data_IF_475686002128
#
_entry.id   IF_475686002128
#
_cell.length_a   1.000
_cell.length_b   1.000
_cell.length_c   1.000
_cell.angle_alpha   90.00
_cell.angle_beta   90.00
_cell.angle_gamma   90.00
#
_symmetry.space_group_name_H-M   'P 1'
#
loop_
_entity.id
_entity.type
_entity.pdbx_description
1 polymer ?
#
# COMPACT_ATOMS: atom_id res chain seq x y z
N UNK A 1 3.35 28.77 -17.09
CA UNK A 1 2.27 27.66 -16.84
C UNK A 1 1.64 28.70 -15.28
N UNK A 2 0.53 29.01 -15.16
CA UNK A 2 -0.26 29.81 -14.66
C UNK A 2 -0.33 28.85 -13.49
N UNK A 3 -0.45 29.35 -12.06
CA UNK A 3 -0.67 28.75 -10.64
C UNK A 3 -1.94 27.89 -10.68
N UNK A 4 -2.95 28.59 -11.65
CA UNK A 4 -4.38 28.03 -11.81
C UNK A 4 -4.20 26.80 -12.60
N UNK A 5 -3.04 27.20 -13.69
CA UNK A 5 -2.99 25.40 -14.21
C UNK A 5 -2.08 24.23 -13.61
N UNK A 6 -1.80 24.65 -12.79
CA UNK A 6 -0.70 23.59 -11.83
C UNK A 6 -1.41 23.56 -11.03
N UNK A 7 -2.42 23.92 -10.74
CA UNK A 7 -3.47 23.23 -9.48
C UNK A 7 -4.54 22.37 -9.78
N UNK A 8 -5.03 22.92 -11.41
CA UNK A 8 -6.29 22.01 -12.16
C UNK A 8 -5.44 20.52 -12.18
N UNK A 9 -3.72 20.97 -12.95
CA UNK A 9 -3.53 19.61 -13.42
C UNK A 9 -3.14 18.56 -12.43
N UNK A 10 -2.79 19.18 -11.04
CA UNK A 10 -2.90 18.00 -9.95
C UNK A 10 -4.24 17.27 -9.12
N UNK A 11 -5.80 18.44 -9.31
CA UNK A 11 -6.92 17.83 -9.31
C UNK A 11 -7.03 16.33 -10.35
N UNK A 12 -6.83 16.92 -11.88
CA UNK A 12 -7.21 16.01 -12.72
C UNK A 12 -5.97 14.66 -12.18
N UNK A 13 -4.55 14.40 -11.92
CA UNK A 13 -3.90 13.78 -11.28
C UNK A 13 -4.86 12.85 -10.64
N UNK A 14 -5.05 13.72 -9.34
CA UNK A 14 -5.58 12.90 -8.15
C UNK A 14 -7.03 12.40 -8.02
N UNK A 15 -8.14 13.17 -9.44
CA UNK A 15 -9.03 12.24 -10.19
C UNK A 15 -8.71 10.94 -10.52
N UNK A 16 -7.57 11.04 -11.66
CA UNK A 16 -7.19 9.86 -12.05
C UNK A 16 -6.48 8.67 -11.31
N UNK A 17 -5.91 9.19 -9.90
CA UNK A 17 -5.23 8.05 -8.60
C UNK A 17 -6.62 7.79 -8.19
N UNK A 18 -7.64 8.64 -8.05
CA UNK A 18 -8.95 8.22 -7.31
C UNK A 18 -9.82 6.62 -8.31
N UNK A 19 -9.75 7.03 -9.65
CA UNK A 19 -10.48 6.32 -10.02
C UNK A 19 -9.46 4.72 -10.97
N UNK A 20 -8.35 5.03 -10.29
CA UNK A 20 -7.41 3.77 -10.56
C UNK A 20 -7.33 3.16 -8.81
N UNK A 21 -7.70 3.42 -8.12
CA UNK A 21 -8.54 2.93 -7.12
C UNK A 21 -9.22 1.60 -7.25
N UNK A 22 -10.43 2.42 -7.59
CA UNK A 22 -11.62 2.09 -7.89
C UNK A 22 -11.14 0.29 -8.92
N UNK A 23 -10.73 0.84 -9.70
CA UNK A 23 -10.37 -0.42 -11.05
C UNK A 23 -9.41 -1.01 -10.33
N UNK A 24 -8.79 -1.31 -9.27
CA UNK A 24 -8.06 -1.77 -8.31
C UNK A 24 -8.65 -2.81 -7.54
N UNK A 25 -9.92 -2.31 -7.09
CA UNK A 25 -11.32 -2.55 -6.43
C UNK A 25 -12.18 -4.06 -6.64
N UNK A 26 -12.45 -3.38 -8.31
CA UNK A 26 -13.30 -4.31 -9.47
C UNK A 26 -11.83 -5.17 -9.34
N UNK A 27 -10.36 -5.33 -9.78
CA UNK A 27 -9.74 -6.37 -10.31
C UNK A 27 -9.83 -7.53 -8.79
N UNK A 28 -9.48 -6.88 -7.52
CA UNK A 28 -9.29 -7.79 -6.04
C UNK A 28 -10.51 -8.33 -6.49
N UNK A 29 -11.92 -7.68 -6.38
CA UNK A 29 -13.73 -8.44 -6.14
C UNK A 29 -13.41 -9.43 -6.92
N UNK A 30 -12.64 -9.41 -8.44
CA UNK A 30 -13.18 -10.14 -9.71
C UNK A 30 -12.25 -11.48 -9.28
N UNK A 31 -11.37 -11.08 -8.29
CA UNK A 31 -10.63 -12.29 -8.30
C UNK A 31 -11.23 -13.06 -7.20
N UNK A 32 -11.58 -12.35 -6.03
CA UNK A 32 -12.67 -13.08 -5.07
C UNK A 32 -13.40 -14.01 -5.06
N UNK A 33 -14.20 -13.30 -6.11
CA UNK A 33 -16.03 -13.33 -6.23
C UNK A 33 -16.28 -13.26 -7.22
N UNK A 34 -15.94 -13.06 -8.52
CA UNK A 34 -16.01 -12.77 -9.61
C UNK A 34 -16.62 -11.49 -10.06
N UNK A 35 -17.44 -11.21 -11.29
CA UNK A 35 -17.64 -10.08 -11.95
C UNK A 35 -18.66 -9.08 -11.30
N UNK A 36 -20.03 -9.85 -11.05
CA UNK A 36 -21.36 -9.02 -10.35
C UNK A 36 -20.87 -8.37 -8.79
N UNK A 37 -20.19 -9.36 -8.15
CA UNK A 37 -19.78 -8.76 -7.09
C UNK A 37 -18.48 -7.69 -6.73
N UNK A 38 -17.88 -7.66 -7.90
CA UNK A 38 -16.76 -7.17 -8.35
C UNK A 38 -17.25 -5.35 -8.68
N UNK A 39 -17.90 -5.48 -9.34
CA UNK A 39 -18.87 -4.38 -9.99
C UNK A 39 -19.61 -3.84 -8.93
N UNK A 40 -20.27 -4.44 -8.38
CA UNK A 40 -21.17 -4.24 -7.00
C UNK A 40 -20.03 -3.17 -6.01
N UNK A 41 -18.98 -3.58 -5.84
CA UNK A 41 -18.09 -2.67 -4.85
C UNK A 41 -17.28 -1.45 -5.21
N UNK A 42 -16.92 -2.14 -6.58
CA UNK A 42 -16.61 -1.04 -7.56
C UNK A 42 -17.37 0.27 -7.55
N UNK A 43 -18.80 0.11 -7.89
CA UNK A 43 -19.65 0.67 -8.00
C UNK A 43 -20.43 1.67 -7.03
N UNK A 44 -19.99 0.96 -5.42
CA UNK A 44 -20.34 1.74 -4.35
C UNK A 44 -19.00 2.36 -3.97
N UNK A 45 -17.65 2.22 -4.47
CA UNK A 45 -16.75 2.90 -4.06
C UNK A 45 -17.05 4.16 -4.56
N UNK A 46 -17.38 4.48 -5.99
CA UNK A 46 -17.22 5.51 -6.82
C UNK A 46 -18.74 6.38 -6.93
N UNK A 47 -19.24 6.09 -5.77
CA UNK A 47 -20.81 6.50 -5.15
C UNK A 47 -20.04 7.15 -3.81
N UNK A 48 -18.96 6.83 -2.87
CA UNK A 48 -18.47 7.16 -1.92
C UNK A 48 -17.84 8.73 -1.59
N UNK A 49 -18.91 9.37 -0.79
CA UNK A 49 -18.49 10.80 -1.36
C UNK A 49 -17.48 11.20 -0.28
N UNK A 50 -16.86 10.80 0.62
CA UNK A 50 -15.64 11.17 1.12
C UNK A 50 -14.44 11.01 0.23
N UNK A 51 -14.22 10.03 -0.45
CA UNK A 51 -13.57 9.58 -1.44
C UNK A 51 -13.12 10.25 -3.03
N UNK A 52 -14.79 10.91 -3.47
CA UNK A 52 -14.69 11.79 -4.44
C UNK A 52 -14.24 13.47 -3.74
N UNK A 53 -14.69 13.62 -2.55
CA UNK A 53 -14.03 15.05 -2.25
C UNK A 53 -12.73 14.86 -1.84
N UNK A 54 -12.08 14.00 -1.62
CA UNK A 54 -10.49 13.73 -1.42
C UNK A 54 -9.52 13.80 -2.72
N UNK A 55 -10.57 13.44 -3.98
CA UNK A 55 -10.22 13.16 -5.18
C UNK A 55 -10.15 14.68 -5.68
N UNK A 56 -10.95 15.72 -5.08
CA UNK A 56 -11.19 17.11 -5.52
C UNK A 56 -10.21 18.17 -4.63
N UNK A 57 -9.57 17.54 -3.22
CA UNK A 57 -8.70 18.04 -2.59
C UNK A 57 -6.75 17.70 -3.10
N UNK A 58 -6.36 18.31 -2.82
CA UNK A 58 -4.96 18.17 -2.96
C UNK A 58 -4.24 17.54 -1.65
N UNK A 59 -4.76 16.53 -1.29
CA UNK A 59 -4.27 15.64 -0.25
C UNK A 59 -3.66 14.17 -0.42
N UNK A 60 -3.11 13.80 0.29
CA UNK A 60 -1.83 12.78 0.19
C UNK A 60 -2.73 11.52 0.16
N UNK A 61 -3.95 11.87 1.09
CA UNK A 61 -5.16 10.54 1.12
C UNK A 61 -5.11 9.81 0.16
N UNK A 62 -5.50 10.21 -1.20
CA UNK A 62 -5.83 9.52 -2.45
C UNK A 62 -4.99 8.93 -3.04
N UNK A 63 -4.03 9.56 -3.07
CA UNK A 63 -2.39 8.31 -3.43
C UNK A 63 -2.03 7.65 -2.36
N UNK A 64 -2.46 7.49 -1.12
CA UNK A 64 -1.86 6.68 -0.28
C UNK A 64 -2.67 5.52 -0.46
N UNK A 65 -3.87 5.70 -0.53
CA UNK A 65 -5.25 4.69 -0.87
C UNK A 65 -4.87 4.02 -1.78
N UNK A 66 -4.69 4.56 -3.04
CA UNK A 66 -4.45 3.94 -4.20
C UNK A 66 -3.29 3.12 -3.97
N UNK A 67 -2.06 3.53 -3.61
CA UNK A 67 -0.84 2.69 -3.30
C UNK A 67 -1.15 1.43 -2.51
N UNK A 68 -1.96 1.54 -1.18
CA UNK A 68 -2.06 0.41 -0.39
C UNK A 68 -3.34 -0.51 -0.90
N UNK A 69 -4.56 0.48 -1.63
CA UNK A 69 -4.99 -1.47 -1.96
C UNK A 69 -4.11 -1.47 -3.32
N UNK A 70 -3.10 -1.17 -4.00
CA UNK A 70 -2.64 -2.05 -5.18
C UNK A 70 -1.63 -2.98 -4.13
N UNK A 71 -1.07 -2.53 -2.94
CA UNK A 71 -0.41 -3.47 -1.96
C UNK A 71 -1.49 -4.52 -1.17
N UNK A 72 -2.47 -4.41 -1.01
CA UNK A 72 -3.46 -5.59 -1.25
C UNK A 72 -3.34 -6.44 -2.46
N UNK A 73 -3.97 -6.09 -3.72
CA UNK A 73 -4.04 -6.46 -5.20
C UNK A 73 -2.66 -7.50 -5.23
N UNK A 74 -1.58 -6.50 -4.85
CA UNK A 74 -0.14 -7.52 -5.22
C UNK A 74 0.11 -8.98 -3.97
N UNK A 75 -0.55 -8.46 -2.99
CA UNK A 75 -0.32 -9.46 -1.76
C UNK A 75 -1.09 -10.70 -2.51
N UNK A 76 -2.77 -10.38 -3.00
CA UNK A 76 -3.92 -11.42 -3.53
C UNK A 76 -3.22 -12.07 -4.22
N UNK A 77 -2.54 -11.09 -5.34
CA UNK A 77 -1.63 -12.13 -6.64
C UNK A 77 -0.75 -13.44 -6.24
N UNK A 78 0.51 -12.99 -5.13
CA UNK A 78 0.97 -13.40 -4.55
C UNK A 78 0.15 -14.71 -3.68
N UNK A 79 -0.65 -14.46 -3.37
CA UNK A 79 -1.52 -15.77 -2.75
C UNK A 79 -2.20 -16.88 -3.46
N UNK A 80 -2.23 -16.58 -5.03
CA UNK A 80 -2.74 -17.21 -6.05
C UNK A 80 -1.72 -17.87 -6.54
N UNK A 81 -0.62 -17.43 -6.89
CA UNK A 81 0.53 -18.10 -7.90
C UNK A 81 1.50 -18.44 -7.18
N UNK A 82 1.21 -19.54 -6.20
CA UNK A 82 2.37 -19.88 -4.84
C UNK A 82 4.15 -20.13 -5.93
N UNK A 83 4.29 -21.01 -7.02
CA UNK A 83 5.40 -21.32 -7.46
C UNK A 83 5.76 -19.70 -8.43
N UNK A 84 5.25 -18.65 -8.34
CA UNK A 84 5.62 -17.53 -9.42
C UNK A 84 4.98 -16.51 -8.04
N UNK A 85 5.62 -16.45 -7.02
CA UNK A 85 4.79 -15.80 -5.89
C UNK A 85 5.35 -14.53 -5.70
N UNK A 86 7.49 -14.50 -5.50
CA UNK A 86 7.96 -14.20 -5.16
C UNK A 86 8.43 -12.24 -5.38
N UNK A 87 8.01 -12.31 -6.85
CA UNK A 87 8.13 -11.10 -8.00
C UNK A 87 6.73 -9.88 -7.25
N UNK A 88 5.52 -10.98 -7.00
CA UNK A 88 4.24 -10.12 -6.25
C UNK A 88 4.44 -9.95 -4.64
N UNK A 89 5.20 -10.77 -4.01
CA UNK A 89 5.80 -10.39 -2.56
C UNK A 89 6.69 -9.36 -2.36
N UNK A 90 7.77 -8.93 -3.25
CA UNK A 90 8.67 -7.89 -3.71
C UNK A 90 7.63 -7.07 -3.72
N UNK A 91 6.32 -7.08 -4.96
CA UNK A 91 6.07 -5.39 -4.93
C UNK A 91 4.69 -5.10 -4.32
N UNK A 92 4.41 -5.63 -3.41
CA UNK A 92 3.58 -5.74 -2.37
C UNK A 92 4.59 -5.41 -1.09
N UNK A 93 5.34 -5.77 -0.81
CA UNK A 93 6.68 -4.95 0.53
C UNK A 93 6.74 -3.60 0.08
N UNK A 94 6.85 -3.82 -1.26
CA UNK A 94 7.17 -2.11 -2.41
C UNK A 94 6.63 -1.05 -2.15
N UNK A 95 5.45 -1.30 -2.21
CA UNK A 95 3.97 -0.89 -2.33
C UNK A 95 3.37 -0.24 -0.85
N UNK A 96 3.94 -1.25 0.27
CA UNK A 96 3.53 -1.14 1.69
C UNK A 96 4.74 0.06 2.03
N UNK A 97 5.71 -0.17 1.71
CA UNK A 97 6.84 0.64 2.12
C UNK A 97 6.82 2.21 1.17
N UNK A 98 5.98 2.58 -0.01
CA UNK A 98 5.50 3.19 -0.45
C UNK A 98 4.60 3.92 0.38
N UNK A 99 3.75 3.72 0.32
CA UNK A 99 2.21 3.86 1.27
C UNK A 99 2.85 4.81 2.68
N UNK A 100 3.83 3.71 3.59
CA UNK A 100 4.41 4.27 4.66
C UNK A 100 5.12 5.46 4.12
N UNK A 101 6.01 5.72 3.74
CA UNK A 101 6.26 7.12 3.11
C UNK A 101 5.58 8.42 3.16
N UNK A 102 4.34 7.65 2.16
CA UNK A 102 2.97 9.14 2.04
C UNK A 102 2.25 9.07 3.32
N UNK A 103 2.21 8.48 3.96
CA UNK A 103 1.66 8.24 5.07
C UNK A 103 2.39 7.81 6.35
N UNK A 104 2.48 8.03 7.78
CA UNK A 104 3.36 7.24 8.71
C UNK A 104 2.53 6.21 9.67
N UNK A 105 1.23 6.77 9.17
CA UNK A 105 0.57 5.71 10.07
C UNK A 105 0.49 3.92 9.04
N UNK A 106 0.96 3.81 8.18
CA UNK A 106 0.79 2.63 7.59
C UNK A 106 2.18 1.67 7.88
N UNK A 107 3.28 2.49 8.96
CA UNK A 107 4.37 2.22 9.68
C UNK A 107 3.88 1.09 10.73
N UNK A 108 3.04 1.13 10.83
CA UNK A 108 2.36 0.11 11.71
C UNK A 108 1.83 -1.07 11.20
N UNK A 109 1.38 -1.41 9.77
CA UNK A 109 0.96 -2.37 9.09
C UNK A 109 2.16 -3.65 8.69
N UNK A 110 3.52 -3.02 9.27
CA UNK A 110 4.53 -4.17 8.88
C UNK A 110 4.08 -5.09 9.55
N UNK A 111 3.83 -5.11 10.75
CA UNK A 111 4.00 -6.61 12.07
C UNK A 111 2.66 -7.29 11.61
N UNK A 112 1.45 -7.07 11.82
CA UNK A 112 0.61 -7.42 11.57
C UNK A 112 0.96 -8.49 9.29
N UNK A 113 1.07 -7.55 8.67
CA UNK A 113 1.71 -8.20 7.62
C UNK A 113 2.97 -9.77 7.54
N UNK A 114 3.69 -8.96 8.18
CA UNK A 114 4.79 -10.12 8.46
C UNK A 114 4.13 -11.52 9.02
N UNK A 115 3.52 -11.00 10.31
CA UNK A 115 2.58 -12.07 10.75
C UNK A 115 1.53 -12.74 9.98
N UNK A 116 1.04 -12.37 9.73
CA UNK A 116 -0.37 -12.68 8.17
C UNK A 116 0.33 -13.55 7.53
N UNK A 117 1.67 -13.24 6.65
CA UNK A 117 2.95 -14.37 5.68
C UNK A 117 3.26 -15.16 5.97
N UNK A 118 3.76 -15.10 7.38
CA UNK A 118 4.27 -16.18 8.06
C UNK A 118 3.32 -17.46 8.35
N UNK A 119 1.67 -17.09 8.92
CA UNK A 119 0.75 -17.92 8.90
C UNK A 119 0.49 -18.53 7.73
N UNK A 120 0.23 -17.72 6.27
CA UNK A 120 0.43 -18.23 4.96
C UNK A 120 0.85 -19.40 4.58
N UNK A 121 2.32 -19.03 4.90
CA UNK A 121 3.12 -19.91 4.55
C UNK A 121 2.98 -21.22 5.57
N UNK A 122 3.18 -20.88 6.67
CA UNK A 122 3.15 -22.40 7.26
C UNK A 122 2.03 -23.50 7.25
N UNK A 123 0.56 -22.54 7.04
CA UNK A 123 -0.31 -23.54 7.00
C UNK A 123 -0.84 -23.88 5.68
N UNK A 124 -0.48 -23.22 4.27
CA UNK A 124 -1.16 -23.00 3.23
C UNK A 124 -0.37 -23.82 2.34
N UNK A 125 0.94 -22.90 2.44
CA UNK A 125 1.68 -23.42 0.87
C UNK A 125 3.21 -24.80 1.71
N UNK A 126 3.41 -25.07 2.75
CA UNK A 126 4.22 -25.84 3.25
C UNK A 126 5.44 -25.63 2.50
N UNK A 127 5.93 -24.06 2.57
CA UNK A 127 7.47 -24.40 2.13
C UNK A 127 8.09 -24.65 3.82
N UNK A 128 9.55 -24.92 2.57
CA UNK A 128 10.61 -24.87 3.89
C UNK A 128 11.01 -23.56 4.38
N UNK A 129 11.23 -23.67 5.51
CA UNK A 129 12.04 -22.89 6.72
C UNK A 129 12.78 -21.95 5.61
N UNK A 130 13.42 -22.20 4.70
CA UNK A 130 14.77 -21.46 3.81
C UNK A 130 14.10 -20.33 3.35
N UNK A 131 12.92 -21.28 2.04
CA UNK A 131 12.43 -20.75 1.27
C UNK A 131 11.17 -18.99 1.92
N UNK A 132 10.66 -19.62 3.11
CA UNK A 132 9.94 -18.78 4.45
C UNK A 132 10.73 -17.83 4.33
N UNK A 133 12.20 -17.96 4.96
CA UNK A 133 12.66 -16.66 5.46
C UNK A 133 13.51 -15.89 4.34
N UNK A 134 13.71 -16.49 3.11
CA UNK A 134 13.83 -15.02 1.75
C UNK A 134 12.27 -15.04 1.34
N UNK A 135 11.73 -15.12 1.46
CA UNK A 135 10.34 -14.64 1.26
C UNK A 135 9.92 -13.31 2.54
N UNK A 136 10.35 -13.68 3.16
CA UNK A 136 10.20 -12.25 4.33
C UNK A 136 11.26 -11.17 4.18
N UNK A 137 12.49 -12.03 4.02
CA UNK A 137 13.21 -10.94 3.74
C UNK A 137 13.31 -10.13 2.36
N UNK A 138 12.11 -10.80 1.29
CA UNK A 138 11.79 -10.48 -0.27
C UNK A 138 11.03 -8.79 -0.08
N UNK A 139 10.13 -9.62 0.97
CA UNK A 139 9.02 -8.80 1.26
C UNK A 139 9.81 -7.63 2.46
N UNK A 140 10.40 -7.54 3.45
CA UNK A 140 11.15 -6.63 4.10
C UNK A 140 12.55 -5.57 3.59
N UNK A 141 13.47 -6.14 2.11
CA UNK A 141 13.85 -5.47 1.55
C UNK A 141 13.86 -3.95 0.88
N UNK A 142 12.84 -3.42 0.45
CA UNK A 142 12.37 -2.34 0.25
C UNK A 142 12.02 -1.27 1.60
N UNK A 143 11.55 -2.28 2.44
CA UNK A 143 11.40 -1.25 3.61
C UNK A 143 12.82 -1.12 4.46
N UNK A 144 13.53 -1.92 4.63
CA UNK A 144 14.84 -1.52 5.14
C UNK A 144 15.47 -0.45 4.30
N UNK A 145 15.55 -1.12 3.01
CA UNK A 145 16.54 0.19 2.09
C UNK A 145 15.76 1.66 2.69
N UNK A 146 14.51 1.89 2.18
CA UNK A 146 14.09 3.12 2.37
C UNK A 146 13.64 3.30 3.29
N UNK A 147 12.72 2.81 4.19
CA UNK A 147 12.61 3.39 5.40
C UNK A 147 13.77 3.11 6.85
N UNK A 148 14.42 2.50 6.56
CA UNK A 148 15.78 2.37 7.34
C UNK A 148 16.57 2.96 6.79
N UNK A 149 17.01 3.67 5.38
CA UNK A 149 17.90 4.63 4.78
C UNK A 149 17.42 6.11 5.45
N UNK A 150 15.93 6.36 5.78
CA UNK A 150 15.18 7.37 6.09
C UNK A 150 16.02 7.48 7.73
N UNK A 151 15.67 6.60 8.63
CA UNK A 151 15.93 6.67 9.59
C UNK A 151 17.72 7.07 10.25
N UNK A 152 18.65 5.87 9.32
CA UNK A 152 20.11 6.98 9.21
C UNK A 152 20.04 8.32 8.75
N UNK A 153 19.38 8.59 7.76
CA UNK A 153 19.28 10.16 7.09
C UNK A 153 18.52 10.86 8.97
N UNK A 154 18.07 10.53 9.33
CA UNK A 154 16.89 11.56 10.41
C UNK A 154 18.46 11.53 11.44
N UNK A 155 19.20 10.36 11.81
CA UNK A 155 20.11 10.20 12.86
C UNK A 155 20.85 11.02 12.95
N UNK A 156 21.80 10.88 11.37
CA UNK A 156 22.45 11.95 11.02
C UNK A 156 21.97 13.92 10.75
N UNK A 157 21.15 13.64 10.53
CA UNK A 157 20.61 15.58 10.28
C UNK A 157 19.99 15.93 11.41
N UNK A 158 19.10 15.08 12.12
CA UNK A 158 18.26 15.44 13.86
C UNK A 158 18.40 14.76 14.84
N UNK A 159 19.52 14.07 14.49
CA UNK A 159 19.51 13.18 15.90
C UNK A 159 18.85 12.34 16.63
N UNK A 160 17.82 11.96 15.76
CA UNK A 160 16.79 11.28 16.38
C UNK A 160 16.44 9.88 14.67
N UNK A 161 16.24 8.60 16.20
CA UNK A 161 16.07 7.57 14.62
C UNK A 161 14.32 7.50 14.91
N UNK A 162 13.42 8.50 15.12
CA UNK A 162 12.00 8.45 15.15
C UNK A 162 11.71 8.91 12.91
N UNK A 163 11.18 7.81 12.82
CA UNK A 163 10.45 8.28 11.15
C UNK A 163 9.50 9.16 10.98
N UNK A 164 8.79 9.59 12.05
CA UNK A 164 7.82 11.11 12.14
C UNK A 164 7.80 11.53 12.74
N UNK A 165 8.03 12.86 13.31
CA UNK A 165 7.83 13.15 14.81
C UNK A 165 5.72 13.44 15.15
N UNK A 166 5.58 13.56 14.35
CA UNK A 166 3.94 12.93 14.13
C UNK A 166 3.22 11.77 13.87
N UNK A 167 3.71 10.85 14.49
CA UNK A 167 3.15 9.45 13.87
C UNK A 167 2.27 8.82 15.12
N UNK A 168 2.27 10.25 16.52
CA UNK A 168 1.32 9.49 17.30
C UNK A 168 0.09 10.28 16.87
N UNK A 169 0.49 11.35 16.55
CA UNK A 169 -1.13 12.40 16.23
C UNK A 169 -1.90 11.86 15.78
N UNK A 170 -1.35 11.55 14.47
CA UNK A 170 -2.62 10.55 13.39
C UNK A 170 -3.20 9.59 13.89
N UNK A 171 -3.06 8.66 14.92
CA UNK A 171 -4.02 7.66 15.57
C UNK A 171 -4.68 7.38 16.20
N UNK A 172 -4.99 8.77 16.70
CA UNK A 172 -6.50 9.66 17.03
C UNK A 172 -7.06 10.92 16.69
N UNK A 173 -6.52 11.09 15.45
CA UNK A 173 -7.30 12.56 15.06
C UNK A 173 -7.09 12.60 13.54
#
# INVERSE_FOLDING_TARGET
>A
MSAADAYLLLIILQIGISLATIGIVYRIGTHLWGSAPAFLAAFLLSLDLASTVNALQILTDTLFTCVLTLAVWMGLRALSCSQKAMPWIFFHGLCLTIATLIRPIAYYLIVPELLFWLLVWIKWWHWSWKTTLVALLTLLTPWIMLIGGWHVRNYLTAGTLEFSSIQAVNLLF
#
